data_IF_828007260834
#
_entry.id   IF_828007260834
#
_cell.length_a   1.000
_cell.length_b   1.000
_cell.length_c   1.000
_cell.angle_alpha   90.00
_cell.angle_beta   90.00
_cell.angle_gamma   90.00
#
_symmetry.space_group_name_H-M   'P 1'
#
loop_
_entity.id
_entity.type
_entity.pdbx_description
1 polymer ?
#
# COMPACT_ATOMS: atom_id res chain seq x y z
N UNK A 1 -12.03 28.21 -7.45
CA UNK A 1 -11.27 27.57 -6.69
C UNK A 1 -9.71 27.76 -7.02
N UNK A 2 -9.06 28.30 -6.40
CA UNK A 2 -7.25 28.63 -5.97
C UNK A 2 -6.04 27.57 -6.72
N UNK A 3 -5.80 26.64 -7.21
CA UNK A 3 -5.09 25.89 -7.20
C UNK A 3 -3.72 26.15 -7.45
N UNK A 4 -3.34 27.46 -7.78
CA UNK A 4 -1.88 27.93 -8.33
C UNK A 4 -1.17 28.50 -6.79
N UNK A 5 -2.48 28.52 -5.77
CA UNK A 5 -1.83 28.44 -4.09
C UNK A 5 -1.34 27.54 -3.75
N UNK A 6 -1.69 26.49 -4.05
CA UNK A 6 -1.59 25.60 -3.20
C UNK A 6 -0.62 24.57 -3.58
N UNK A 7 -0.30 24.73 -4.78
CA UNK A 7 1.18 24.55 -5.58
C UNK A 7 2.22 25.36 -5.51
N UNK A 8 2.00 26.48 -4.77
CA UNK A 8 3.26 27.35 -4.56
C UNK A 8 3.42 27.13 -2.82
N UNK A 9 2.54 26.52 -2.39
CA UNK A 9 2.58 26.36 -0.74
C UNK A 9 3.32 25.20 -1.15
N UNK A 10 2.99 24.50 -1.82
CA UNK A 10 3.99 22.86 -1.71
C UNK A 10 5.02 23.11 -2.60
N UNK A 11 5.62 24.15 -3.32
CA UNK A 11 6.86 23.90 -4.19
C UNK A 11 7.58 24.84 -2.47
N UNK A 12 7.15 25.85 -1.86
CA UNK A 12 7.71 26.52 -0.58
C UNK A 12 8.12 25.79 0.41
N UNK A 13 7.19 24.45 0.74
CA UNK A 13 7.77 23.66 1.71
C UNK A 13 8.89 22.81 0.57
N UNK A 14 8.92 22.52 -0.17
CA UNK A 14 9.94 21.53 -0.65
C UNK A 14 11.32 22.75 -0.75
N UNK A 15 11.17 23.63 -1.24
CA UNK A 15 12.57 24.29 -1.51
C UNK A 15 13.05 24.69 0.24
N UNK A 16 12.02 24.39 1.12
CA UNK A 16 12.46 24.45 2.30
C UNK A 16 13.06 22.92 3.05
N UNK A 17 12.83 22.22 2.36
CA UNK A 17 13.19 21.26 2.79
C UNK A 17 14.82 20.56 1.85
N UNK A 18 14.91 21.19 0.83
CA UNK A 18 15.87 20.91 0.12
C UNK A 18 17.06 21.88 0.39
N UNK A 19 16.80 22.94 0.98
CA UNK A 19 17.74 23.86 1.73
C UNK A 19 18.52 23.18 2.89
N UNK A 20 17.62 22.15 3.70
CA UNK A 20 18.06 21.87 5.21
C UNK A 20 18.21 20.54 4.27
N UNK A 21 18.03 19.81 2.70
CA UNK A 21 19.16 18.68 2.50
C UNK A 21 20.01 18.01 2.76
N UNK A 22 21.33 19.27 2.37
CA UNK A 22 22.62 18.63 2.53
C UNK A 22 23.28 18.80 4.17
N UNK A 23 22.05 19.15 5.12
CA UNK A 23 22.66 18.75 7.00
C UNK A 23 21.64 17.53 7.00
N UNK A 24 20.83 17.08 6.28
CA UNK A 24 19.99 15.68 6.89
C UNK A 24 20.57 14.73 6.48
N UNK A 25 21.96 14.85 5.65
CA UNK A 25 22.52 13.74 4.79
C UNK A 25 24.36 13.36 5.59
N UNK A 26 24.39 14.39 6.54
CA UNK A 26 25.79 14.56 7.10
C UNK A 26 25.87 14.87 8.69
N UNK A 27 24.25 15.16 9.12
CA UNK A 27 24.27 14.92 10.58
C UNK A 27 23.23 14.44 11.51
N UNK A 28 23.40 13.37 11.46
CA UNK A 28 22.73 12.46 12.19
C UNK A 28 22.08 12.33 13.65
N UNK A 29 22.39 14.06 14.56
CA UNK A 29 21.73 13.68 15.88
C UNK A 29 21.10 14.94 15.79
N UNK A 30 20.98 16.21 15.58
CA UNK A 30 20.84 17.85 15.95
C UNK A 30 19.57 18.57 14.84
N UNK A 31 19.95 17.97 13.66
CA UNK A 31 18.85 19.46 13.13
C UNK A 31 17.24 18.47 12.21
N UNK A 32 17.02 17.03 13.44
CA UNK A 32 16.00 16.46 12.84
C UNK A 32 14.62 17.49 13.44
N UNK A 33 14.83 18.05 14.28
CA UNK A 33 13.40 18.64 14.81
C UNK A 33 12.75 19.93 13.77
N UNK A 34 14.27 20.95 13.20
CA UNK A 34 13.36 21.46 11.94
C UNK A 34 12.89 20.75 10.59
N UNK A 35 13.37 20.29 10.45
CA UNK A 35 13.07 19.37 9.47
C UNK A 35 12.01 18.48 9.37
N UNK A 36 11.72 17.81 10.53
CA UNK A 36 10.82 17.51 11.38
C UNK A 36 9.30 17.69 11.17
N UNK A 37 9.82 19.16 11.29
CA UNK A 37 8.36 19.98 11.60
C UNK A 37 7.95 20.67 10.06
N UNK A 38 9.13 20.67 8.99
CA UNK A 38 8.65 20.95 8.08
C UNK A 38 8.03 19.67 7.51
N UNK A 39 8.27 18.77 7.48
CA UNK A 39 7.78 17.37 7.14
C UNK A 39 6.57 17.36 7.45
N UNK A 40 6.28 17.39 8.70
CA UNK A 40 4.52 17.35 9.65
C UNK A 40 3.70 18.17 8.86
N UNK A 41 4.46 19.08 9.22
CA UNK A 41 3.61 20.70 7.94
C UNK A 41 2.88 20.03 6.50
N UNK A 42 4.55 19.82 5.93
CA UNK A 42 3.91 19.30 4.53
C UNK A 42 2.88 17.99 4.29
N UNK A 43 2.78 17.34 5.34
CA UNK A 43 2.29 15.88 5.37
C UNK A 43 0.85 16.66 5.97
N UNK A 44 0.75 17.25 6.72
CA UNK A 44 -0.40 17.86 7.18
C UNK A 44 -1.25 18.37 5.92
N UNK A 45 -0.46 19.24 5.28
CA UNK A 45 -1.19 20.33 4.30
C UNK A 45 -1.21 19.11 3.02
N UNK A 46 -0.50 18.43 2.60
CA UNK A 46 -1.14 16.97 1.58
C UNK A 46 -2.34 16.24 1.80
N UNK A 47 -2.45 16.16 3.23
CA UNK A 47 -3.93 15.20 3.76
C UNK A 47 -4.82 16.29 3.45
N UNK A 48 -4.93 17.37 3.88
CA UNK A 48 -5.94 18.41 3.92
C UNK A 48 -6.27 18.75 2.94
N UNK A 49 -5.08 19.27 1.61
CA UNK A 49 -5.47 20.06 0.57
C UNK A 49 -5.52 19.00 -0.35
N UNK A 50 -6.67 18.96 -1.69
CA UNK A 50 -6.77 18.26 -2.88
C UNK A 50 -6.53 19.08 -4.20
N UNK A 51 -6.21 20.05 -3.77
CA UNK A 51 -6.08 20.79 -5.24
C UNK A 51 -4.41 21.48 -5.89
N UNK A 52 -3.83 20.77 -5.24
CA UNK A 52 -2.28 20.02 -5.94
C UNK A 52 -1.98 19.06 -6.68
N UNK A 53 -1.03 19.71 -7.57
CA UNK A 53 -0.17 18.91 -8.98
C UNK A 53 0.33 17.41 -8.55
N UNK A 54 -0.10 16.68 -8.06
CA UNK A 54 0.71 15.40 -7.34
C UNK A 54 1.72 14.52 -8.37
N UNK A 55 1.47 14.31 -9.35
CA UNK A 55 2.48 14.48 -10.15
C UNK A 55 3.59 15.12 -10.75
N UNK A 56 3.60 16.57 -10.76
CA UNK A 56 4.53 17.74 -10.69
C UNK A 56 5.23 17.70 -9.84
N UNK A 57 4.81 17.53 -8.18
CA UNK A 57 5.39 17.18 -6.85
C UNK A 57 6.79 15.39 -6.81
N UNK A 58 5.84 14.86 -7.23
CA UNK A 58 6.48 13.16 -7.82
C UNK A 58 7.45 12.86 -8.33
N UNK A 59 7.77 14.00 -9.53
CA UNK A 59 9.06 14.35 -10.57
C UNK A 59 9.77 14.72 -9.60
N UNK A 60 10.03 15.25 -8.23
CA UNK A 60 10.94 16.09 -7.85
C UNK A 60 11.72 14.50 -7.09
N UNK A 61 13.15 14.74 -7.35
CA UNK A 61 13.85 13.76 -6.71
C UNK A 61 14.11 13.67 -5.03
N UNK A 62 13.48 15.04 -4.43
CA UNK A 62 13.40 15.02 -3.16
C UNK A 62 12.75 13.96 -2.57
N UNK A 63 11.07 13.71 -3.28
CA UNK A 63 10.15 12.82 -3.03
C UNK A 63 10.89 11.19 -2.69
N UNK A 64 12.08 10.96 -3.31
CA UNK A 64 12.75 9.41 -3.27
C UNK A 64 12.92 9.40 -2.07
N UNK A 65 13.33 10.02 -1.15
CA UNK A 65 14.34 9.79 0.51
C UNK A 65 13.10 9.69 1.46
N UNK A 66 11.71 10.84 0.60
CA UNK A 66 11.00 11.24 1.84
C UNK A 66 9.03 10.32 1.56
N UNK A 67 9.29 9.13 2.23
CA UNK A 67 8.77 7.94 1.95
C UNK A 67 7.79 8.26 2.53
N UNK A 68 6.71 9.27 3.76
CA UNK A 68 5.86 9.24 3.81
C UNK A 68 5.17 10.05 3.16
N UNK A 69 5.42 11.14 2.94
CA UNK A 69 4.82 12.80 2.08
C UNK A 69 5.05 11.42 0.46
N UNK A 70 5.81 11.08 -0.29
CA UNK A 70 5.39 9.97 -1.26
C UNK A 70 4.01 9.12 -1.72
N UNK A 71 4.10 8.57 -0.12
CA UNK A 71 3.71 7.74 -0.40
C UNK A 71 1.71 8.29 -0.04
N UNK A 72 1.74 9.93 0.46
CA UNK A 72 0.53 10.55 0.42
C UNK A 72 0.06 10.88 -1.48
N UNK A 73 1.41 11.04 -1.89
CA UNK A 73 1.34 11.93 -3.12
C UNK A 73 0.38 10.87 -4.51
N UNK A 74 1.52 9.67 -3.91
CA UNK A 74 1.14 8.56 -4.74
C UNK A 74 -0.23 8.09 -4.45
N UNK A 75 -0.87 8.26 -3.49
CA UNK A 75 -2.43 7.78 -3.24
C UNK A 75 -3.46 8.64 -3.81
N UNK A 76 -2.91 10.35 -4.22
CA UNK A 76 -3.49 11.16 -4.67
C UNK A 76 -3.57 10.56 -6.14
N UNK A 77 -2.63 10.65 -6.37
CA UNK A 77 -2.36 9.75 -8.26
C UNK A 77 -3.10 8.56 -8.50
N UNK A 78 -3.65 8.11 -7.29
CA UNK A 78 -4.24 6.82 -7.85
C UNK A 78 -3.58 5.08 -7.45
N UNK A 79 -2.18 5.75 -7.34
CA UNK A 79 -1.19 4.23 -7.25
C UNK A 79 -0.99 3.89 -6.20
N UNK A 80 -2.19 3.34 -5.75
CA UNK A 80 -2.32 2.39 -4.25
C UNK A 80 -1.90 1.62 -3.83
N UNK A 81 -1.44 0.32 -4.73
CA UNK A 81 -0.42 -0.68 -5.07
C UNK A 81 1.13 -0.10 -4.32
N UNK A 82 2.20 1.43 -4.67
CA UNK A 82 2.88 1.46 -4.92
C UNK A 82 3.08 2.06 -2.85
N UNK A 83 1.97 3.01 -2.75
CA UNK A 83 1.67 3.06 -1.36
C UNK A 83 2.06 2.35 -0.49
N UNK A 84 1.16 0.96 -0.53
CA UNK A 84 1.24 -0.29 0.39
C UNK A 84 2.60 -1.10 -0.11
N UNK A 85 3.49 -0.43 -1.24
CA UNK A 85 4.63 -1.13 -0.99
C UNK A 85 5.36 -0.30 -0.40
N UNK A 86 5.46 0.82 -0.37
CA UNK A 86 6.58 2.14 0.57
C UNK A 86 6.11 1.71 1.89
N UNK A 87 4.56 1.60 2.47
CA UNK A 87 4.37 1.28 4.00
C UNK A 87 4.81 0.08 4.18
N UNK A 88 4.82 -1.39 3.76
CA UNK A 88 5.14 -2.32 3.62
C UNK A 88 6.32 -2.71 3.47
N UNK A 89 7.24 -2.14 2.95
CA UNK A 89 8.40 -2.78 2.56
C UNK A 89 9.90 -1.63 2.92
N UNK A 90 9.55 -0.28 2.72
CA UNK A 90 10.38 0.55 2.93
C UNK A 90 10.19 1.29 4.05
N UNK A 91 9.03 1.89 4.78
CA UNK A 91 8.77 1.76 6.24
C UNK A 91 8.48 0.75 7.00
N UNK A 92 8.13 -0.69 6.88
CA UNK A 92 8.34 -1.74 7.39
C UNK A 92 7.00 -1.53 8.65
N UNK A 93 6.03 -0.03 8.53
CA UNK A 93 4.91 0.06 9.24
C UNK A 93 3.64 -0.73 8.81
N UNK A 94 3.26 -1.77 9.11
CA UNK A 94 1.99 -2.66 8.85
C UNK A 94 0.95 -1.79 8.96
N UNK A 95 1.03 -1.39 10.43
CA UNK A 95 -0.33 -0.59 10.40
C UNK A 95 -0.75 0.76 10.15
N UNK A 96 0.02 1.57 9.50
CA UNK A 96 -0.06 2.53 8.27
C UNK A 96 -0.86 1.92 7.30
N UNK A 97 0.09 0.71 7.21
CA UNK A 97 -0.69 0.39 5.69
C UNK A 97 -1.85 -0.17 5.91
N UNK A 98 -2.07 -1.01 7.09
CA UNK A 98 -3.92 -1.14 7.18
C UNK A 98 -4.57 -0.15 7.59
N UNK A 99 -4.29 1.19 7.58
CA UNK A 99 -5.21 2.07 8.22
C UNK A 99 -4.99 2.89 6.55
N UNK A 100 -4.62 2.49 6.13
CA UNK A 100 -4.64 2.96 4.71
C UNK A 100 -5.06 2.25 4.22
N UNK A 101 -5.54 1.01 4.20
CA UNK A 101 -6.52 -0.10 3.38
C UNK A 101 -8.23 0.46 3.91
N UNK A 102 -7.90 0.27 5.34
CA UNK A 102 -9.15 1.25 5.78
C UNK A 102 -9.78 2.52 5.73
N UNK A 103 -9.04 3.46 4.98
CA UNK A 103 -9.59 4.49 4.25
C UNK A 103 -9.73 4.14 2.93
N UNK A 104 -9.36 3.30 1.95
CA UNK A 104 -9.63 2.63 0.77
C UNK A 104 -10.97 2.50 0.82
N UNK A 105 -10.76 0.83 1.97
CA UNK A 105 -12.16 0.53 1.75
C UNK A 105 -13.66 1.30 2.32
N UNK A 106 -13.11 1.94 3.01
CA UNK A 106 -14.23 3.14 2.77
C UNK A 106 -15.08 3.87 1.99
N UNK A 107 -14.08 4.12 0.87
CA UNK A 107 -14.51 4.97 -0.32
C UNK A 107 -14.94 4.07 -1.11
N UNK A 108 -15.04 2.81 -0.97
CA UNK A 108 -15.71 1.66 -2.11
C UNK A 108 -14.28 0.99 -2.74
N UNK A 109 -13.28 0.82 -2.47
CA UNK A 109 -11.67 0.41 -2.34
C UNK A 109 -12.16 -1.09 -1.77
N UNK A 110 -13.29 -2.30 -2.09
CA UNK A 110 -12.93 -3.72 -1.87
C UNK A 110 -12.08 -4.44 -2.05
N UNK A 111 -10.93 -4.13 -2.91
CA UNK A 111 -9.62 -5.19 -3.02
C UNK A 111 -8.04 -4.14 -2.62
N UNK A 112 -8.21 -3.44 -0.98
CA UNK A 112 -7.21 -2.84 -0.96
C UNK A 112 -6.90 -3.93 0.00
N UNK A 113 -7.56 -4.49 1.05
CA UNK A 113 -6.75 -5.79 2.06
C UNK A 113 -6.27 -6.61 1.25
N UNK A 114 -6.87 -7.19 0.24
CA UNK A 114 -6.18 -8.22 -0.71
C UNK A 114 -5.13 -7.73 -1.47
N UNK A 115 -4.86 -6.49 -2.26
CA UNK A 115 -3.91 -6.22 -2.71
C UNK A 115 -2.80 -5.95 -1.75
N UNK A 116 -3.28 -5.40 -0.19
CA UNK A 116 -1.92 -5.30 0.74
C UNK A 116 -1.74 -6.90 1.29
N UNK A 117 -2.94 -7.91 1.37
CA UNK A 117 -2.02 -9.51 1.53
C UNK A 117 -1.28 -10.14 0.69
N UNK A 118 -1.46 -9.64 -0.88
CA UNK A 118 -0.38 -9.81 -1.56
C UNK A 118 0.61 -9.57 -2.03
N UNK A 119 0.81 -8.17 -1.45
CA UNK A 119 2.36 -7.39 -1.30
C UNK A 119 3.07 -8.35 0.17
N UNK A 120 2.38 -8.38 1.03
CA UNK A 120 2.88 -9.05 2.24
C UNK A 120 3.37 -10.45 2.19
N UNK A 121 2.95 -11.51 1.15
CA UNK A 121 2.86 -12.97 0.63
C UNK A 121 3.72 -13.31 -0.24
N UNK A 122 3.73 -12.51 -1.48
CA UNK A 122 4.59 -12.34 -2.60
C UNK A 122 5.05 -10.95 -2.95
N UNK A 123 6.14 -10.92 -2.31
CA UNK A 123 7.54 -9.81 -2.89
C UNK A 123 7.89 -9.49 -3.86
N UNK A 124 7.96 -10.52 -4.92
CA UNK A 124 8.53 -11.14 -6.54
C UNK A 124 7.80 -10.69 -7.50
N UNK A 125 6.26 -10.32 -7.26
CA UNK A 125 5.37 -10.92 -8.20
C UNK A 125 5.46 -9.23 -9.20
N UNK A 126 5.67 -8.57 -8.18
CA UNK A 126 5.72 -7.00 -9.15
C UNK A 126 6.09 -6.02 -9.34
N UNK A 127 7.52 -6.82 -9.76
CA UNK A 127 8.81 -6.15 -10.20
C UNK A 127 8.23 -6.12 -12.24
N UNK A 128 7.37 -6.58 -13.02
CA UNK A 128 7.58 -7.07 -14.03
C UNK A 128 6.44 -5.73 -14.71
N UNK A 129 6.69 -4.30 -14.20
CA UNK A 129 6.02 -3.32 -14.96
C UNK A 129 6.63 -1.76 -14.68
N UNK A 130 8.46 -2.21 -14.44
CA UNK A 130 9.24 -0.83 -14.56
C UNK A 130 10.40 -1.12 -15.41
N UNK A 131 9.58 -1.00 -16.48
CA UNK A 131 10.77 -0.80 -17.25
C UNK A 131 10.22 0.57 -17.69
N UNK A 132 11.19 1.07 -16.91
CA UNK A 132 11.68 2.71 -17.58
C UNK A 132 12.66 2.70 -18.89
N UNK A 133 12.41 3.01 -19.88
CA UNK A 133 13.49 2.73 -21.19
C UNK A 133 14.43 3.14 -20.45
N UNK A 134 15.56 2.86 -20.27
CA UNK A 134 17.18 3.13 -20.63
C UNK A 134 17.42 3.64 -21.88
N UNK A 135 17.04 5.40 -21.85
CA UNK A 135 17.99 6.17 -22.78
C UNK A 135 19.55 6.29 -22.27
N UNK A 136 19.87 5.25 -22.80
CA UNK A 136 21.61 5.61 -23.26
C UNK A 136 22.01 4.16 -24.27
N UNK A 137 21.75 4.25 -25.48
CA UNK A 137 22.48 3.56 -26.51
C UNK A 137 23.69 4.32 -27.21
N UNK A 138 25.07 4.12 -26.15
CA UNK A 138 25.97 4.58 -27.09
C UNK A 138 27.25 4.14 -26.09
N UNK A 139 27.99 3.28 -26.63
CA UNK A 139 29.22 3.43 -27.56
C UNK A 139 29.23 1.32 -28.08
N UNK A 140 29.72 1.77 -29.16
CA UNK A 140 29.88 0.25 -29.43
C UNK A 140 31.67 0.18 -29.97
N UNK A 141 31.92 -0.97 -29.00
CA UNK A 141 33.00 -1.77 -29.20
C UNK A 141 33.28 -3.32 -29.83
N UNK A 142 33.40 -3.01 -30.86
CA UNK A 142 33.85 -5.00 -30.97
C UNK A 142 35.56 -5.36 -30.54
N UNK A 143 34.90 -6.89 -30.33
CA UNK A 143 35.90 -7.80 -30.29
C UNK A 143 35.63 -9.06 -29.55
N UNK A 144 34.73 -10.08 -30.13
CA UNK A 144 35.82 -11.23 -31.11
C UNK A 144 36.32 -12.49 -29.83
N UNK A 145 36.19 -13.58 -30.03
CA UNK A 145 36.65 -14.13 -28.91
C UNK A 145 38.14 -15.04 -28.77
N UNK A 146 37.94 -15.78 -28.15
CA UNK A 146 39.48 -16.74 -28.09
C UNK A 146 40.86 -16.01 -27.51
N UNK A 147 41.21 -16.56 -26.85
CA UNK A 147 42.53 -17.64 -26.51
C UNK A 147 42.91 -18.27 -25.28
N UNK A 148 42.86 -19.19 -24.55
CA UNK A 148 43.14 -20.27 -23.48
C UNK A 148 45.09 -20.02 -23.13
N UNK A 149 45.44 -19.46 -22.04
CA UNK A 149 47.02 -20.18 -21.46
C UNK A 149 47.10 -20.11 -20.10
N UNK A 150 47.37 -21.03 -19.18
CA UNK A 150 47.70 -20.96 -18.32
C UNK A 150 49.03 -21.08 -18.03
N UNK A 151 49.58 -20.55 -17.29
CA UNK A 151 50.85 -20.98 -16.21
C UNK A 151 51.66 -19.48 -15.50
N UNK A 152 52.46 -19.89 -14.19
CA UNK A 152 52.01 -18.88 -13.29
C UNK A 152 53.10 -18.16 -12.56
N UNK A 153 52.95 -17.35 -11.10
CA UNK A 153 54.54 -17.38 -10.18
C UNK A 153 54.46 -16.03 -10.58
N UNK A 154 54.53 -15.02 -9.38
CA UNK A 154 55.31 -14.63 -8.31
C UNK A 154 55.50 -13.64 -7.63
N UNK A 155 55.10 -13.40 -6.39
CA UNK A 155 54.85 -12.62 -5.33
C UNK A 155 55.66 -10.94 -5.75
N UNK A 156 54.84 -10.04 -5.34
CA UNK A 156 55.44 -9.20 -5.13
C UNK A 156 53.66 -8.20 -4.03
N UNK A 157 54.63 -8.06 -3.12
CA UNK A 157 54.56 -6.95 -1.67
C UNK A 157 53.42 -5.59 -2.03
N UNK A 158 51.94 -5.81 -1.73
CA UNK A 158 50.92 -4.70 -1.47
C UNK A 158 51.21 -4.42 0.77
N UNK A 159 51.89 -3.35 0.62
CA UNK A 159 51.89 -2.23 1.56
C UNK A 159 50.76 -1.14 0.82
N UNK A 160 49.85 -1.02 2.23
CA UNK A 160 49.22 0.28 1.80
C UNK A 160 48.35 0.98 1.13
N UNK A 161 47.01 0.14 0.13
CA UNK A 161 45.97 1.73 0.13
C UNK A 161 44.83 1.45 0.34
N UNK A 162 44.22 2.16 1.31
CA UNK A 162 42.95 1.75 1.52
C UNK A 162 41.83 2.08 0.24
N UNK A 163 41.58 1.80 -0.72
CA UNK A 163 40.58 2.12 -1.35
C UNK A 163 39.48 1.89 -0.92
N UNK A 164 39.12 3.10 -0.50
CA UNK A 164 37.22 3.70 -0.49
C UNK A 164 36.39 2.54 -1.66
N UNK A 165 36.13 1.61 -1.43
CA UNK A 165 35.23 1.17 -1.71
C UNK A 165 33.26 1.93 -2.06
N UNK A 166 33.52 2.59 -2.90
CA UNK A 166 32.13 3.09 -3.41
C UNK A 166 31.02 2.23 -3.29
N UNK A 167 30.69 2.17 -2.14
CA UNK A 167 29.15 1.87 -2.11
C UNK A 167 28.10 2.02 -3.15
N UNK A 168 28.35 2.05 -4.60
CA UNK A 168 27.17 1.77 -5.54
C UNK A 168 26.47 0.45 -5.94
N UNK A 169 25.13 0.42 -5.19
CA UNK A 169 25.33 -0.91 -5.02
C UNK A 169 24.04 -0.38 -4.50
N UNK A 170 22.64 -1.12 -5.40
CA UNK A 170 21.05 -1.51 -5.28
C UNK A 170 21.54 -2.94 -4.58
N UNK A 171 21.73 -2.65 -3.12
CA UNK A 171 21.32 -3.92 -3.13
C UNK A 171 19.78 -4.17 -2.96
N UNK A 172 19.68 -5.20 -4.11
CA UNK A 172 18.29 -6.10 -4.10
C UNK A 172 17.99 -6.44 -2.73
N UNK A 173 17.43 -5.43 -1.75
CA UNK A 173 16.67 -6.28 -0.41
C UNK A 173 15.58 -7.33 -1.23
N UNK A 174 16.68 -8.22 -0.75
CA UNK A 174 15.32 -9.28 -0.94
C UNK A 174 14.16 -9.18 0.00
N UNK A 175 13.09 -9.23 -0.50
CA UNK A 175 11.90 -8.99 0.38
C UNK A 175 11.23 -10.36 0.34
N UNK A 176 11.48 -10.31 2.14
CA UNK A 176 10.96 -11.42 3.45
C UNK A 176 10.00 -11.69 2.83
N UNK A 177 9.32 -12.66 2.58
CA UNK A 177 7.68 -12.79 2.95
C UNK A 177 7.62 -12.57 4.79
N UNK A 178 5.93 -11.64 4.53
CA UNK A 178 5.80 -11.14 5.96
C UNK A 178 4.62 -11.86 6.13
N UNK A 179 4.94 -13.51 6.48
CA UNK A 179 3.69 -14.14 6.76
C UNK A 179 3.27 -13.76 8.07
N UNK A 180 3.83 -13.91 9.14
CA UNK A 180 3.20 -12.99 9.83
C UNK A 180 1.92 -11.87 10.11
N UNK A 181 2.15 -10.65 9.93
CA UNK A 181 1.84 -9.37 9.31
C UNK A 181 0.82 -10.16 8.77
N UNK A 182 0.48 -10.74 7.44
CA UNK A 182 -0.54 -11.34 6.73
C UNK A 182 -1.54 -12.07 7.08
N UNK A 183 -1.44 -12.92 8.59
CA UNK A 183 -2.12 -13.62 8.79
C UNK A 183 -2.78 -12.98 10.13
N UNK A 184 -2.16 -12.46 10.62
CA UNK A 184 -2.46 -11.33 11.54
C UNK A 184 -3.48 -10.07 11.02
N UNK A 185 -3.50 -9.79 9.49
CA UNK A 185 -4.29 -9.20 8.77
C UNK A 185 -5.77 -9.77 8.46
N UNK A 186 -5.25 -10.72 8.05
CA UNK A 186 -6.33 -11.83 8.07
C UNK A 186 -7.73 -12.62 8.96
N UNK A 187 -6.73 -12.29 10.19
CA UNK A 187 -7.43 -12.89 11.33
C UNK A 187 -8.68 -11.26 11.95
N UNK A 188 -8.02 -10.32 11.48
CA UNK A 188 -8.87 -9.30 12.00
C UNK A 188 -9.55 -8.51 11.08
N UNK A 189 -9.18 -8.43 9.89
CA UNK A 189 -9.90 -7.95 8.48
C UNK A 189 -10.48 -8.46 7.25
N UNK A 190 -10.24 -10.25 7.84
CA UNK A 190 -11.26 -11.25 6.78
C UNK A 190 -12.05 -11.24 6.54
N UNK A 191 -13.25 -10.68 7.34
CA UNK A 191 -14.43 -10.68 7.15
C UNK A 191 -15.05 -9.61 5.76
N UNK A 192 -14.11 -8.51 5.67
CA UNK A 192 -13.51 -7.42 4.53
C UNK A 192 -13.15 -8.19 2.96
N UNK A 193 -12.31 -9.45 3.32
CA UNK A 193 -12.08 -9.74 2.34
C UNK A 193 -12.32 -11.33 1.76
N UNK A 194 -12.36 -11.18 0.38
CA UNK A 194 -12.73 -12.39 0.06
C UNK A 194 -12.26 -13.78 0.19
N UNK A 195 -13.05 -14.83 1.04
CA UNK A 195 -12.21 -15.37 1.38
C UNK A 195 -11.58 -16.49 0.00
N UNK A 196 -12.16 -17.13 -0.75
CA UNK A 196 -11.29 -18.13 -1.78
C UNK A 196 -10.03 -17.06 -2.15
N UNK A 197 -10.20 -15.71 -2.52
CA UNK A 197 -8.99 -15.38 -3.13
C UNK A 197 -8.05 -14.81 -2.34
N UNK A 198 -8.13 -14.67 -0.49
CA UNK A 198 -7.37 -14.86 0.44
C UNK A 198 -6.82 -15.98 0.76
N UNK A 199 -6.95 -17.40 0.11
CA UNK A 199 -6.70 -18.79 0.16
C UNK A 199 -6.07 -19.07 -0.70
N UNK A 200 -6.28 -18.50 -2.06
CA UNK A 200 -5.54 -18.18 -3.38
C UNK A 200 -4.12 -17.85 -2.94
N UNK A 201 -4.02 -16.35 -2.31
CA UNK A 201 -3.11 -15.56 -2.45
C UNK A 201 -1.86 -16.42 -1.09
N UNK A 202 -2.31 -17.36 -0.21
CA UNK A 202 -1.53 -17.73 0.63
C UNK A 202 -0.30 -18.61 0.08
N UNK A 203 0.93 -18.75 0.84
CA UNK A 203 2.57 -19.97 0.38
C UNK A 203 1.40 -21.29 0.52
N UNK A 204 1.61 -21.83 -0.59
CA UNK A 204 1.09 -23.45 -0.54
C UNK A 204 1.92 -24.38 0.44
N UNK A 205 3.01 -23.61 1.04
CA UNK A 205 3.53 -24.34 2.33
C UNK A 205 3.12 -23.58 3.65
N UNK A 206 1.96 -22.92 4.07
CA UNK A 206 1.38 -22.48 4.94
C UNK A 206 1.10 -23.99 5.89
N UNK A 207 1.29 -23.95 7.05
CA UNK A 207 0.63 -24.65 7.89
C UNK A 207 -0.97 -24.20 7.89
N UNK A 208 -1.39 -25.52 8.19
CA UNK A 208 -2.98 -25.18 8.56
C UNK A 208 -3.27 -24.84 10.15
N UNK A 209 -2.54 -25.14 11.34
CA UNK A 209 -2.47 -24.37 12.11
C UNK A 209 -2.84 -22.94 12.34
N UNK A 210 -1.66 -22.14 11.97
CA UNK A 210 -1.60 -21.01 11.93
C UNK A 210 -2.67 -20.24 11.05
N UNK A 211 -3.58 -20.71 10.16
CA UNK A 211 -4.53 -20.59 9.19
C UNK A 211 -5.82 -20.58 9.72
N UNK A 212 -6.39 -21.20 10.78
CA UNK A 212 -7.00 -21.54 11.44
C UNK A 212 -7.93 -20.43 12.33
N UNK A 213 -7.18 -20.07 12.89
CA UNK A 213 -7.76 -18.74 13.44
C UNK A 213 -8.55 -17.73 12.69
N UNK A 214 -8.40 -17.29 11.70
CA UNK A 214 -8.96 -16.72 10.29
C UNK A 214 -9.82 -17.69 9.70
N UNK A 215 -10.01 -19.09 9.58
CA UNK A 215 -11.27 -19.86 8.95
C UNK A 215 -12.38 -19.74 9.99
N UNK A 216 -11.84 -20.02 11.03
CA UNK A 216 -12.89 -19.73 12.08
C UNK A 216 -13.31 -18.87 12.66
N UNK A 217 -12.94 -17.52 12.18
CA UNK A 217 -13.70 -16.50 12.07
C UNK A 217 -14.34 -16.07 11.35
N UNK A 218 -13.61 -16.57 9.59
CA UNK A 218 -14.34 -16.10 9.19
C UNK A 218 -15.95 -17.18 8.87
N UNK A 219 -15.82 -18.48 9.17
CA UNK A 219 -17.06 -19.53 8.86
C UNK A 219 -17.97 -18.62 10.49
N UNK A 220 -17.70 -18.08 11.45
CA UNK A 220 -18.55 -17.76 12.79
C UNK A 220 -19.40 -16.52 11.96
N UNK A 221 -18.31 -15.68 11.25
CA UNK A 221 -19.25 -14.44 10.39
C UNK A 221 -19.80 -14.46 9.23
N UNK A 222 -20.11 -15.42 8.91
CA UNK A 222 -21.02 -16.03 7.70
C UNK A 222 -22.02 -16.38 8.35
N UNK A 223 -21.76 -17.22 9.24
CA UNK A 223 -23.02 -17.99 10.11
C UNK A 223 -23.50 -16.83 10.63
N UNK A 224 -22.67 -15.49 11.12
CA UNK A 224 -23.87 -14.38 12.02
C UNK A 224 -24.43 -13.84 10.37
N UNK A 225 -23.66 -13.58 9.80
CA UNK A 225 -24.68 -12.39 8.50
C UNK A 225 -25.58 -12.76 8.02
N UNK A 226 -25.69 -14.76 8.09
CA UNK A 226 -27.21 -15.54 7.62
C UNK A 226 -28.14 -15.68 8.21
N UNK A 227 -27.88 -15.85 9.57
CA UNK A 227 -28.94 -15.80 10.69
C UNK A 227 -29.64 -14.35 10.27
N UNK A 228 -29.31 -12.96 10.66
CA UNK A 228 -29.32 -11.51 10.20
C UNK A 228 -30.30 -11.70 9.55
N UNK A 229 -29.53 -11.81 8.18
CA UNK A 229 -30.53 -11.66 6.90
C UNK A 229 -31.66 -12.69 6.75
N UNK A 230 -31.67 -13.85 7.37
CA UNK A 230 -32.59 -14.69 7.61
C UNK A 230 -33.64 -13.76 8.94
N UNK A 231 -33.49 -13.06 9.72
CA UNK A 231 -34.34 -12.33 10.70
C UNK A 231 -35.01 -11.28 9.76
N UNK A 232 -33.90 -10.22 8.97
CA UNK A 232 -34.20 -9.53 8.17
C UNK A 232 -35.55 -9.94 6.66
N UNK A 233 -35.25 -11.06 6.23
CA UNK A 233 -36.01 -11.47 5.72
C UNK A 233 -37.47 -12.03 5.96
N UNK A 234 -37.72 -12.49 7.22
CA UNK A 234 -38.53 -13.06 7.95
C UNK A 234 -39.13 -11.42 8.94
N UNK A 235 -38.50 -10.81 8.87
CA UNK A 235 -39.13 -9.48 9.33
C UNK A 235 -39.60 -9.03 8.40
N UNK A 236 -39.35 -8.86 6.92
CA UNK A 236 -39.88 -7.49 5.99
C UNK A 236 -40.97 -8.61 5.27
N UNK A 237 -41.16 -10.13 5.45
CA UNK A 237 -42.38 -10.62 5.45
C UNK A 237 -43.47 -10.48 6.00
N UNK A 238 -43.26 -10.84 7.67
CA UNK A 238 -43.95 -10.23 8.17
C UNK A 238 -45.00 -8.95 8.43
N UNK A 239 -44.06 -7.99 8.34
CA UNK A 239 -44.41 -6.42 7.79
C UNK A 239 -45.95 -6.19 6.33
N UNK A 240 -44.94 -6.99 5.50
CA UNK A 240 -45.67 -7.06 4.17
C UNK A 240 -47.04 -7.89 4.77
N UNK A 241 -46.75 -8.93 5.61
CA UNK A 241 -48.33 -9.87 5.73
C UNK A 241 -49.19 -8.53 6.59
N UNK A 242 -48.67 -7.74 7.23
CA UNK A 242 -49.54 -7.11 8.32
C UNK A 242 -50.26 -5.58 7.30
N UNK A 243 -49.37 -5.32 6.01
CA UNK A 243 -49.99 -4.09 5.46
C UNK A 243 -51.08 -4.99 4.36
N UNK A 244 -51.21 -6.05 4.06
CA UNK A 244 -52.23 -7.04 3.30
C UNK A 244 -53.11 -7.35 4.29
N UNK A 245 -53.21 -7.71 5.31
CA UNK A 245 -53.90 -7.92 6.08
C UNK A 245 -54.93 -6.63 6.75
N UNK A 246 -54.28 -5.60 6.42
CA UNK A 246 -54.84 -4.05 7.00
C UNK A 246 -55.80 -3.72 6.14
N UNK A 247 -55.02 -4.08 4.51
CA UNK A 247 -55.74 -3.01 3.47
C UNK A 247 -56.96 -3.75 3.28
N UNK A 248 -56.85 -5.22 3.24
CA UNK A 248 -58.21 -5.83 3.64
C UNK A 248 -59.52 -6.06 3.82
N UNK A 249 -58.76 -5.70 5.43
CA UNK A 249 -60.61 -5.05 6.91
C UNK A 249 -60.65 -4.07 5.97
N UNK A 250 -59.74 -2.89 5.92
CA UNK A 250 -60.25 -1.85 5.50
C UNK A 250 -61.49 -1.75 4.27
N UNK A 251 -61.23 -2.47 3.17
CA UNK A 251 -61.83 -2.85 1.88
C UNK A 251 -63.43 -3.24 2.65
N UNK A 252 -63.45 -4.52 3.48
CA UNK A 252 -64.54 -4.89 4.08
C UNK A 252 -65.60 -4.05 4.80
N UNK A 253 -65.01 -3.18 5.47
CA UNK A 253 -65.55 -2.11 6.23
C UNK A 253 -66.15 -0.52 5.37
N UNK A 254 -65.39 -0.69 3.89
CA UNK A 254 -66.09 0.68 3.37
C UNK A 254 -67.12 -0.55 2.64
N UNK A 255 -67.03 -1.44 2.06
CA UNK A 255 -68.00 -2.20 1.36
C UNK A 255 -69.53 -2.50 2.12
N UNK A 256 -69.33 -2.49 3.44
CA UNK A 256 -70.45 -2.69 4.31
C UNK A 256 -70.90 -1.34 4.81
N UNK A 257 -70.50 -0.47 4.37
CA UNK A 257 -71.30 0.92 4.59
C UNK A 257 -71.98 1.76 3.53
N UNK A 258 -71.77 1.09 2.07
CA UNK A 258 -72.64 1.53 0.82
C UNK A 258 -73.50 0.84 0.45
N UNK A 259 -74.10 -0.08 1.40
CA UNK A 259 -75.46 -0.64 1.36
C UNK A 259 -76.17 -0.39 1.91
#
# INVERSE_FOLDING_TARGET
TWPRYHNQLAAIYVDQLKALWPEFRTSGLKTDHEASAVRHSLCEFLEFSELYNAETLLADPIFKELLDERAILLGRVGRHEDVLKIYAYRLKDTEKAVAYCTKLYKNGGTQAYLSLLKILVSPNDTDTSDNEPDEDTGESEHTQALDLHLHPGLDVDHGDVPVAEGVSGDVFRQRVPMIEPALKLLTEHGDKIDTIEALNALPRDCQLSSVYPFLNTMMQSTAKRWRMNLLIKNLAKSLHLKVKMFNHTHTHTTHKHSI
#
